data_IF_368659827643
#
_entry.id   IF_368659827643
#
_cell.length_a   1.000
_cell.length_b   1.000
_cell.length_c   1.000
_cell.angle_alpha   90.00
_cell.angle_beta   90.00
_cell.angle_gamma   90.00
#
_symmetry.space_group_name_H-M   'P 1'
#
loop_
_entity.id
_entity.type
_entity.pdbx_description
1 polymer ?
#
# COMPACT_ATOMS: atom_id res chain seq x y z
N UNK A 1 -13.61 1.72 14.84
CA UNK A 1 -12.18 3.26 14.74
C UNK A 1 -10.96 2.39 13.36
N UNK A 2 -11.27 3.68 12.35
CA UNK A 2 -9.99 3.56 11.55
C UNK A 2 -8.99 4.09 12.11
N UNK A 3 -7.79 3.17 12.02
CA UNK A 3 -6.44 4.18 12.21
C UNK A 3 -5.46 4.05 11.26
N UNK A 4 -4.83 5.20 11.14
CA UNK A 4 -3.55 5.28 9.81
C UNK A 4 -2.54 5.22 10.85
N UNK A 5 -1.58 4.25 10.62
CA UNK A 5 -0.34 3.42 11.68
C UNK A 5 0.67 4.89 11.30
N UNK A 6 1.22 5.30 12.53
CA UNK A 6 2.71 6.09 12.34
C UNK A 6 3.71 5.47 12.98
N UNK A 7 4.64 5.34 11.79
CA UNK A 7 6.00 4.74 12.55
C UNK A 7 6.74 5.89 11.92
N UNK A 8 6.43 7.00 11.93
CA UNK A 8 7.31 8.03 11.89
C UNK A 8 7.71 8.32 10.49
N UNK A 9 6.72 7.89 9.58
CA UNK A 9 7.37 7.84 8.21
C UNK A 9 6.09 7.93 7.47
N UNK A 10 6.43 8.78 6.80
CA UNK A 10 4.97 8.87 5.11
C UNK A 10 4.11 10.17 5.49
N UNK A 11 3.40 10.82 4.52
CA UNK A 11 2.54 11.98 4.35
C UNK A 11 1.39 11.72 4.99
N UNK A 12 1.22 11.11 6.25
CA UNK A 12 0.30 10.59 7.40
C UNK A 12 -1.33 11.56 7.33
N UNK A 13 -0.78 13.33 7.51
CA UNK A 13 -2.11 14.34 6.93
C UNK A 13 -2.97 14.02 5.62
N UNK A 14 -1.96 14.04 4.02
CA UNK A 14 -2.80 13.76 3.31
C UNK A 14 -3.91 12.77 3.73
N UNK A 15 -3.29 11.30 4.25
CA UNK A 15 -4.48 10.31 4.14
C UNK A 15 -5.56 10.70 4.94
N UNK A 16 -5.20 11.05 6.23
CA UNK A 16 -5.82 11.43 6.98
C UNK A 16 -6.92 12.80 6.52
N UNK A 17 -6.82 13.62 5.73
CA UNK A 17 -7.87 14.48 5.03
C UNK A 17 -8.30 13.81 3.47
N UNK A 18 -7.92 12.70 3.08
CA UNK A 18 -8.73 11.75 2.07
C UNK A 18 -9.36 11.19 2.75
N UNK A 19 -9.44 10.63 4.05
CA UNK A 19 -10.34 10.16 4.23
C UNK A 19 -11.51 10.75 5.34
N UNK A 20 -10.79 11.98 5.78
CA UNK A 20 -12.39 12.63 6.00
C UNK A 20 -12.85 13.58 4.75
N UNK A 21 -12.25 13.68 3.58
CA UNK A 21 -12.85 14.20 2.41
C UNK A 21 -14.41 13.08 1.99
N UNK A 22 -13.71 12.18 2.15
CA UNK A 22 -14.47 10.70 1.98
C UNK A 22 -15.96 10.19 2.94
N UNK A 23 -16.17 11.48 4.07
CA UNK A 23 -16.48 11.01 5.31
C UNK A 23 -16.37 10.04 6.43
N UNK A 24 -15.12 10.02 6.36
CA UNK A 24 -14.27 8.77 7.63
C UNK A 24 -13.49 9.72 8.42
N UNK A 25 -13.48 9.82 9.78
CA UNK A 25 -12.74 10.54 10.93
C UNK A 25 -11.76 9.18 11.11
N UNK A 26 -10.08 9.36 10.75
CA UNK A 26 -9.50 8.56 11.14
C UNK A 26 -8.33 8.96 11.91
N UNK A 27 -7.59 8.18 13.49
CA UNK A 27 -7.03 8.92 14.11
C UNK A 27 -5.38 8.17 13.59
N UNK A 28 -4.74 9.02 13.37
CA UNK A 28 -3.10 8.63 13.79
C UNK A 28 -2.52 8.13 14.86
N UNK A 29 -2.33 7.12 14.78
CA UNK A 29 -1.62 6.27 15.83
C UNK A 29 -0.18 5.33 15.60
N UNK A 30 1.16 5.56 16.48
CA UNK A 30 1.76 4.92 16.45
C UNK A 30 2.15 3.55 17.36
N UNK A 31 0.65 4.09 18.52
CA UNK A 31 0.20 3.10 19.64
C UNK A 31 0.06 1.72 19.00
N UNK A 32 1.26 0.64 19.39
CA UNK A 32 0.34 -1.21 18.93
C UNK A 32 -0.66 -1.29 19.41
N UNK A 33 -1.69 -0.58 21.14
CA UNK A 33 -2.38 -1.05 21.63
C UNK A 33 -4.07 -0.54 20.71
N UNK A 34 -4.06 0.37 19.78
CA UNK A 34 -5.04 1.34 19.11
C UNK A 34 -4.57 0.62 17.47
N UNK A 35 -3.53 0.16 17.28
CA UNK A 35 -3.65 -0.68 16.43
C UNK A 35 -4.42 -1.90 16.32
N UNK A 36 -3.87 -2.79 17.35
CA UNK A 36 -4.53 -4.00 17.67
C UNK A 36 -6.35 -3.55 17.86
N UNK A 37 -6.71 -2.97 18.36
CA UNK A 37 -8.19 -2.49 18.52
C UNK A 37 -8.86 -1.82 17.61
N UNK A 38 -8.14 -1.46 16.45
CA UNK A 38 -9.06 -0.80 15.31
C UNK A 38 -9.69 -1.73 14.90
N UNK A 39 -11.11 -1.35 14.00
CA UNK A 39 -11.24 -1.84 13.04
C UNK A 39 -10.73 -1.87 11.18
N UNK A 40 -10.31 -1.22 11.09
CA UNK A 40 -9.84 -0.69 9.82
C UNK A 40 -8.28 -0.64 9.95
N UNK A 41 -7.45 -0.67 9.06
CA UNK A 41 -6.20 -0.19 9.32
C UNK A 41 -5.55 0.57 7.70
N UNK A 42 -5.32 1.57 7.70
CA UNK A 42 -4.38 2.18 6.50
C UNK A 42 -3.12 2.36 7.46
N UNK A 43 -2.06 1.83 6.10
CA UNK A 43 -0.61 1.53 6.60
C UNK A 43 -0.34 1.97 5.45
N UNK A 44 0.31 3.86 5.27
CA UNK A 44 0.73 4.69 4.41
C UNK A 44 2.29 4.40 4.64
N UNK A 45 3.26 4.65 3.74
CA UNK A 45 4.52 4.24 4.21
C UNK A 45 5.43 5.52 2.69
N UNK A 46 6.55 5.90 3.24
CA UNK A 46 7.73 6.45 2.18
C UNK A 46 9.29 6.39 2.86
N UNK A 47 9.86 6.67 2.03
CA UNK A 47 11.31 6.14 2.13
C UNK A 47 11.90 4.99 2.09
N UNK A 48 13.03 4.51 2.70
CA UNK A 48 13.50 3.28 2.78
C UNK A 48 12.83 1.92 3.43
N UNK A 49 12.67 0.88 2.70
CA UNK A 49 11.99 -0.45 3.76
C UNK A 49 13.32 -0.38 5.07
N UNK A 50 14.24 -0.45 5.16
CA UNK A 50 14.78 -1.13 6.24
C UNK A 50 14.87 0.06 6.99
N UNK A 51 14.80 1.97 6.95
CA UNK A 51 14.69 2.13 8.13
C UNK A 51 13.03 1.57 7.98
N UNK A 52 12.38 2.04 7.74
CA UNK A 52 10.81 1.57 8.06
C UNK A 52 10.98 0.42 9.00
N UNK A 53 11.56 -1.10 8.22
CA UNK A 53 11.15 -2.10 9.19
C UNK A 53 11.78 -1.55 10.98
N UNK A 54 12.92 -0.61 10.65
CA UNK A 54 13.78 -1.00 12.18
C UNK A 54 12.49 -0.04 12.63
N UNK A 55 12.14 0.89 12.56
CA UNK A 55 10.78 1.68 13.33
C UNK A 55 10.25 0.83 14.02
N UNK A 56 9.66 0.10 13.06
CA UNK A 56 7.90 -0.89 13.24
C UNK A 56 8.66 -1.66 14.11
N UNK A 57 10.27 -2.25 14.35
CA UNK A 57 10.28 -3.39 14.96
C UNK A 57 10.82 -2.69 16.69
N UNK A 58 11.06 -1.46 16.54
CA UNK A 58 11.62 -0.55 17.57
C UNK A 58 10.17 -0.15 18.55
N UNK A 59 9.44 0.01 18.18
CA UNK A 59 7.95 -0.08 18.58
C UNK A 59 6.62 -1.10 18.76
N UNK A 60 7.15 -2.16 18.12
CA UNK A 60 6.68 -3.11 18.52
C UNK A 60 5.15 -3.05 17.41
N UNK A 61 5.11 -1.98 16.61
CA UNK A 61 4.07 -1.84 15.39
C UNK A 61 3.79 -2.81 14.73
N UNK A 62 4.89 -3.74 13.96
CA UNK A 62 5.15 -5.07 13.50
C UNK A 62 4.59 -5.65 13.80
N UNK A 63 4.91 -6.27 15.20
CA UNK A 63 3.96 -7.01 15.91
C UNK A 63 2.31 -7.13 15.70
N UNK A 64 1.96 -5.87 16.37
CA UNK A 64 0.80 -4.67 16.43
C UNK A 64 -0.57 -5.41 14.63
N UNK A 65 0.82 -5.11 13.78
CA UNK A 65 0.18 -5.08 12.24
C UNK A 65 -0.56 -6.43 12.15
N UNK A 66 0.60 -7.44 12.22
CA UNK A 66 0.52 -9.01 11.68
C UNK A 66 -0.68 -9.36 12.84
N UNK A 67 -0.50 -9.18 14.21
CA UNK A 67 -1.92 -9.83 14.86
C UNK A 67 -3.02 -9.23 14.14
N UNK A 68 -3.09 -8.24 14.23
CA UNK A 68 -4.26 -6.75 13.01
C UNK A 68 -4.52 -8.03 11.89
N UNK A 69 -3.92 -8.22 11.09
CA UNK A 69 -4.04 -8.78 9.97
C UNK A 69 -4.33 -10.68 10.31
N UNK A 70 -4.37 -11.21 10.73
CA UNK A 70 -4.20 -12.42 11.33
C UNK A 70 -6.10 -12.52 12.13
N UNK A 71 -6.52 -11.25 12.61
CA UNK A 71 -7.93 -10.95 12.82
C UNK A 71 -9.07 -10.96 12.15
N UNK A 72 -8.52 -10.85 10.31
CA UNK A 72 -9.06 -10.98 9.33
C UNK A 72 -9.93 -9.24 9.77
N UNK A 73 -9.33 -8.72 9.81
CA UNK A 73 -9.87 -6.77 9.26
C UNK A 73 -9.26 -6.45 8.58
N UNK A 74 -9.85 -5.24 8.16
CA UNK A 74 -9.30 -4.73 6.55
C UNK A 74 -8.08 -3.94 7.23
N UNK A 75 -7.24 -4.33 5.87
CA UNK A 75 -5.92 -3.30 5.92
C UNK A 75 -5.90 -2.96 4.61
N UNK A 76 -5.26 -1.57 4.43
CA UNK A 76 -4.56 -0.99 2.91
C UNK A 76 -3.45 -0.57 3.30
N UNK A 77 -2.19 -1.37 2.30
CA UNK A 77 -1.16 -0.81 2.56
C UNK A 77 -0.59 0.36 1.03
N UNK A 78 -0.49 1.05 1.50
CA UNK A 78 0.06 2.74 0.32
C UNK A 78 1.38 2.65 -0.08
N UNK A 79 2.00 2.29 -1.14
CA UNK A 79 3.35 2.81 -1.81
C UNK A 79 4.49 1.89 -0.57
N UNK A 80 5.31 2.37 0.31
CA UNK A 80 6.22 1.75 1.36
C UNK A 80 5.40 0.28 1.61
N UNK A 81 4.05 0.68 2.03
CA UNK A 81 3.30 -0.09 3.03
C UNK A 81 3.00 -1.77 2.17
N UNK A 82 2.39 -1.50 0.80
CA UNK A 82 2.38 -2.43 0.25
C UNK A 82 3.81 -3.35 -0.25
N UNK A 83 4.85 -2.85 -0.15
CA UNK A 83 6.12 -3.00 -0.34
C UNK A 83 6.61 -3.96 0.83
N UNK A 84 6.58 -3.60 1.86
CA UNK A 84 6.93 -4.10 3.30
C UNK A 84 5.81 -5.19 3.84
N UNK A 85 4.94 -5.13 2.71
CA UNK A 85 3.70 -6.40 3.24
C UNK A 85 4.51 -7.90 2.63
N UNK A 86 5.19 -7.25 2.35
CA UNK A 86 5.84 -8.91 1.19
C UNK A 86 6.94 -9.41 2.21
N UNK A 87 7.90 -10.43 1.75
CA UNK A 87 8.43 -10.99 2.63
C UNK A 87 9.78 -10.74 2.43
N UNK A 88 10.33 -9.97 1.80
CA UNK A 88 11.62 -9.68 1.16
C UNK A 88 11.67 -8.32 0.69
N UNK A 89 12.50 -7.17 0.72
CA UNK A 89 13.28 -5.98 0.01
C UNK A 89 14.17 -6.10 -0.53
N UNK A 90 14.69 -5.97 -2.02
CA UNK A 90 16.04 -5.90 -2.42
C UNK A 90 16.48 -4.62 -1.74
N UNK A 91 15.72 -3.45 -1.15
CA UNK A 91 16.10 -1.99 -0.83
C UNK A 91 16.72 -2.15 0.30
N UNK A 92 17.97 -1.63 0.53
CA UNK A 92 18.76 -2.42 1.83
C UNK A 92 18.38 -4.26 2.40
N UNK A 93 18.30 -5.11 1.45
CA UNK A 93 18.20 -6.12 1.56
C UNK A 93 17.57 -6.60 3.30
N UNK A 94 16.19 -5.88 2.80
CA UNK A 94 15.56 -6.00 4.31
C UNK A 94 14.59 -7.11 4.51
N UNK A 95 14.36 -7.67 5.38
CA UNK A 95 13.13 -8.64 5.89
C UNK A 95 11.82 -8.19 6.15
N UNK A 96 10.93 -8.37 5.80
CA UNK A 96 9.28 -7.42 5.74
C UNK A 96 8.80 -8.14 6.85
N UNK A 97 7.15 -7.17 6.34
CA UNK A 97 6.24 -7.90 7.18
C UNK A 97 5.80 -9.26 7.25
N UNK A 98 5.80 -9.93 5.74
CA UNK A 98 5.37 -11.60 5.75
C UNK A 98 4.35 -12.01 5.68
N UNK A 99 3.13 -11.02 5.62
CA UNK A 99 1.87 -11.06 5.06
C UNK A 99 1.75 -11.40 3.64
N UNK A 100 1.84 -11.21 2.76
CA UNK A 100 1.76 -11.75 1.24
C UNK A 100 3.51 -12.31 0.90
N UNK A 101 3.22 -13.69 0.60
CA UNK A 101 4.76 -13.93 -0.25
C UNK A 101 4.80 -13.72 -1.09
N UNK A 102 6.26 -13.32 -1.65
CA UNK A 102 7.11 -12.75 -2.97
C UNK A 102 8.32 -11.92 -2.11
N UNK A 103 8.65 -10.72 -3.05
CA UNK A 103 9.44 -9.75 -3.03
C UNK A 103 9.43 -8.25 -3.74
N UNK A 104 10.30 -7.74 -3.22
CA UNK A 104 10.45 -6.13 -3.73
C UNK A 104 11.48 -5.85 -4.51
N UNK A 105 11.63 -5.68 -5.91
CA UNK A 105 12.79 -5.68 -6.71
C UNK A 105 13.03 -4.06 -6.98
N UNK A 106 14.20 -3.80 -7.63
CA UNK A 106 14.31 -2.25 -7.79
C UNK A 106 14.24 -2.05 -9.73
N UNK A 107 13.30 -1.58 -10.04
CA UNK A 107 13.39 -1.19 -11.07
C UNK A 107 14.82 -1.24 -12.15
N UNK A 108 15.24 -1.56 -13.12
CA UNK A 108 16.17 -2.18 -13.97
C UNK A 108 16.13 -1.60 -15.21
N UNK A 109 15.86 -0.51 -15.67
CA UNK A 109 15.08 -0.03 -17.18
C UNK A 109 16.79 -0.06 -17.70
N UNK A 110 16.23 -0.38 -19.08
CA UNK A 110 17.16 -0.67 -20.57
C UNK A 110 17.18 0.94 -20.79
N UNK A 111 17.81 0.88 -22.11
CA UNK A 111 17.76 2.60 -23.03
C UNK A 111 16.78 3.08 -23.78
N UNK A 112 15.41 3.45 -22.69
CA UNK A 112 14.52 3.69 -23.21
C UNK A 112 13.75 5.17 -22.61
N UNK A 113 14.64 5.95 -22.44
CA UNK A 113 14.84 7.14 -21.83
C UNK A 113 13.76 7.34 -20.35
N UNK A 114 13.11 6.57 -19.71
CA UNK A 114 12.36 6.23 -18.74
C UNK A 114 13.57 7.07 -17.21
N UNK A 115 12.80 7.16 -16.46
CA UNK A 115 13.85 7.61 -15.36
C UNK A 115 13.12 6.77 -13.75
N UNK A 116 14.56 6.45 -13.07
CA UNK A 116 14.07 5.89 -11.73
C UNK A 116 13.93 7.01 -10.68
N UNK A 117 13.17 7.41 -10.15
CA UNK A 117 12.00 6.56 -9.60
C UNK A 117 10.78 7.12 -10.59
N UNK A 118 10.07 6.04 -10.79
CA UNK A 118 8.52 5.95 -11.54
C UNK A 118 8.09 7.54 -11.08
N UNK A 119 7.82 8.32 -11.33
CA UNK A 119 7.45 9.70 -10.61
C UNK A 119 6.12 10.63 -11.81
N UNK A 120 4.95 10.12 -10.87
CA UNK A 120 3.74 11.09 -12.07
C UNK A 120 2.45 9.83 -12.02
N UNK A 121 1.65 10.52 -13.09
CA UNK A 121 0.44 10.32 -13.13
C UNK A 121 0.91 8.90 -14.52
N UNK A 122 0.22 7.57 -13.40
CA UNK A 122 -0.19 6.68 -14.96
C UNK A 122 -1.50 5.87 -14.90
N UNK A 123 -1.50 5.00 -15.84
CA UNK A 123 -3.16 3.69 -15.32
C UNK A 123 -2.59 2.86 -14.94
N UNK A 124 -4.06 2.34 -13.98
CA UNK A 124 -3.77 1.19 -13.62
C UNK A 124 -4.60 0.04 -14.41
N UNK A 125 -4.10 -0.74 -14.81
CA UNK A 125 -5.32 -1.69 -15.61
C UNK A 125 -5.47 -3.38 -14.38
N UNK A 126 -6.69 -2.67 -14.16
CA UNK A 126 -7.17 -4.21 -12.94
C UNK A 126 -7.63 -5.34 -13.86
N UNK A 127 -6.90 -6.31 -13.34
CA UNK A 127 -6.75 -7.60 -13.81
C UNK A 127 -7.85 -8.61 -13.42
N UNK A 128 -7.99 -8.24 -11.89
CA UNK A 128 -8.85 -9.37 -11.07
C UNK A 128 -9.81 -8.29 -10.44
N UNK A 129 -11.00 -8.45 -9.92
CA UNK A 129 -12.31 -8.00 -9.55
C UNK A 129 -12.10 -8.12 -7.98
N UNK A 130 -12.47 -6.92 -7.10
CA UNK A 130 -12.11 -6.50 -5.68
C UNK A 130 -12.81 -5.73 -5.60
N UNK A 131 -13.56 -5.77 -4.31
CA UNK A 131 -14.69 -4.42 -3.82
C UNK A 131 -14.06 -3.31 -3.70
N UNK A 132 -12.58 -3.17 -3.15
CA UNK A 132 -11.84 -1.74 -3.13
C UNK A 132 -11.41 -0.99 -4.56
N UNK A 133 -11.60 -1.96 -5.73
CA UNK A 133 -11.18 -1.47 -7.28
C UNK A 133 -12.42 -1.19 -7.85
N UNK A 134 -13.60 -1.33 -7.25
CA UNK A 134 -15.03 -1.21 -7.56
C UNK A 134 -14.98 0.24 -8.21
N UNK A 135 -15.60 0.26 -9.93
CA UNK A 135 -15.26 1.07 -10.61
C UNK A 135 -14.26 2.49 -10.59
N UNK A 136 -13.04 1.50 -10.63
CA UNK A 136 -11.88 1.96 -11.30
C UNK A 136 -11.88 1.55 -12.81
N UNK A 137 -11.67 2.31 -13.94
CA UNK A 137 -11.94 2.46 -15.19
C UNK A 137 -10.49 2.21 -15.56
N UNK A 138 -10.10 1.65 -16.87
CA UNK A 138 -8.99 1.56 -17.70
C UNK A 138 -8.33 2.86 -18.06
N UNK A 139 -8.82 4.04 -18.15
CA UNK A 139 -8.25 5.35 -18.17
C UNK A 139 -8.06 6.20 -16.54
N UNK A 140 -8.59 5.64 -15.99
CA UNK A 140 -8.01 6.18 -14.65
C UNK A 140 -6.55 6.44 -14.31
N UNK A 141 -6.09 7.57 -13.77
CA UNK A 141 -4.72 7.72 -14.00
C UNK A 141 -4.38 7.86 -12.18
N UNK A 142 -3.25 6.99 -11.58
CA UNK A 142 -3.23 7.14 -10.21
C UNK A 142 -1.43 7.65 -9.83
N UNK A 143 -1.38 8.89 -9.23
CA UNK A 143 0.27 9.13 -8.96
C UNK A 143 1.06 8.06 -8.27
N UNK A 144 2.01 7.79 -8.74
CA UNK A 144 3.44 7.04 -8.36
C UNK A 144 4.11 8.00 -8.00
N UNK A 145 5.27 7.25 -7.62
CA UNK A 145 6.51 7.95 -6.84
C UNK A 145 7.47 6.67 -5.83
N UNK A 146 8.06 5.94 -6.86
CA UNK A 146 8.81 5.19 -6.32
C UNK A 146 10.20 4.29 -7.43
N UNK A 147 10.66 3.69 -6.72
CA UNK A 147 12.32 3.02 -7.54
C UNK A 147 11.91 1.53 -7.25
N UNK A 148 11.54 1.23 -6.23
CA UNK A 148 11.14 -0.43 -6.17
C UNK A 148 9.40 -0.55 -6.67
N UNK A 149 9.38 -1.96 -6.73
CA UNK A 149 8.15 -2.70 -7.32
C UNK A 149 8.13 -3.82 -6.57
N UNK A 150 6.67 -4.69 -6.25
CA UNK A 150 6.20 -5.83 -6.02
C UNK A 150 6.56 -7.00 -7.17
N UNK A 151 7.12 -7.67 -6.44
CA UNK A 151 7.06 -9.53 -7.30
C UNK A 151 5.83 -10.32 -6.73
N UNK A 152 5.04 -10.62 -6.40
CA UNK A 152 4.51 -11.78 -5.17
C UNK A 152 5.08 -13.25 -5.92
N UNK A 153 4.86 -13.94 -5.01
CA UNK A 153 5.41 -15.11 -5.82
C UNK A 153 3.90 -16.18 -6.30
N UNK A 154 2.72 -15.73 -5.82
CA UNK A 154 1.73 -15.93 -6.32
C UNK A 154 1.09 -15.15 -7.53
N UNK A 155 0.45 -15.52 -8.73
CA UNK A 155 -0.20 -14.68 -9.62
C UNK A 155 -1.43 -14.06 -9.03
N UNK A 156 -1.96 -14.47 -8.13
CA UNK A 156 -3.89 -15.13 -7.79
C UNK A 156 -3.89 -13.47 -7.10
N UNK A 157 -2.24 -13.17 -6.23
CA UNK A 157 -1.98 -12.06 -5.13
C UNK A 157 -2.11 -10.19 -6.26
N UNK A 158 -2.14 -11.07 -7.45
CA UNK A 158 -2.00 -9.64 -8.15
C UNK A 158 -3.24 -9.18 -8.83
N UNK A 159 -3.59 -8.33 -8.26
CA UNK A 159 -4.84 -7.69 -8.67
C UNK A 159 -4.79 -6.46 -9.72
N UNK A 160 -3.96 -5.35 -10.33
CA UNK A 160 -3.61 -4.73 -10.87
C UNK A 160 -2.28 -4.72 -11.84
N UNK A 161 -2.29 -4.28 -12.70
CA UNK A 161 -0.31 -4.21 -13.25
C UNK A 161 -1.27 -2.34 -14.13
N UNK A 162 0.49 -2.09 -14.02
CA UNK A 162 1.12 -0.35 -14.64
C UNK A 162 2.23 -0.55 -15.48
N UNK A 163 2.15 -0.37 -16.94
CA UNK A 163 3.19 0.03 -17.77
C UNK A 163 4.07 0.57 -17.22
N UNK A 164 5.62 0.48 -16.88
CA UNK A 164 6.63 1.18 -17.12
C UNK A 164 8.12 0.52 -17.35
N UNK A 165 8.21 0.49 -18.87
CA UNK A 165 8.89 -0.32 -19.30
C UNK A 165 8.40 -1.54 -19.18
N UNK A 166 8.63 -2.29 -18.66
CA UNK A 166 7.87 -4.09 -18.16
C UNK A 166 6.66 -3.24 -17.17
N UNK A 167 5.65 -4.69 -17.13
CA UNK A 167 4.27 -4.54 -16.46
C UNK A 167 4.80 -4.83 -14.88
N UNK A 168 4.20 -3.99 -14.04
CA UNK A 168 4.71 -4.31 -12.68
C UNK A 168 3.46 -4.04 -11.56
N UNK A 169 3.22 -4.90 -10.82
CA UNK A 169 1.89 -5.18 -9.84
C UNK A 169 1.75 -4.04 -8.98
N UNK A 170 0.94 -3.38 -9.52
CA UNK A 170 0.02 -1.68 -9.11
C UNK A 170 -0.72 -1.61 -7.52
N UNK A 171 -1.17 -3.35 -7.57
CA UNK A 171 -2.59 -3.69 -6.47
C UNK A 171 -2.36 -4.99 -6.43
N UNK A 172 -1.80 -5.19 -4.86
CA UNK A 172 -1.73 -6.76 -4.29
C UNK A 172 -2.42 -6.91 -3.44
N UNK A 173 -3.56 -8.15 -3.21
CA UNK A 173 -4.31 -8.42 -2.26
C UNK A 173 -4.11 -10.00 -1.93
N UNK A 174 -4.43 -10.24 -0.21
CA UNK A 174 -4.67 -11.53 0.36
C UNK A 174 -5.58 -11.36 1.49
N UNK A 175 -6.73 -12.44 1.57
CA UNK A 175 -7.45 -11.93 2.88
C UNK A 175 -8.05 -11.21 2.53
N UNK A 176 -7.62 -10.50 3.88
CA UNK A 176 -8.22 -8.86 4.34
C UNK A 176 -7.04 -7.99 3.90
N UNK A 177 -5.92 -7.99 3.49
CA UNK A 177 -5.12 -7.41 2.69
C UNK A 177 -5.19 -6.78 1.67
N UNK A 178 -5.66 -5.42 0.66
CA UNK A 178 -5.38 -4.87 -0.24
C UNK A 178 -4.26 -3.89 -0.27
N UNK A 179 -3.48 -3.55 -1.18
CA UNK A 179 -2.49 -2.51 -0.86
C UNK A 179 -2.43 -2.47 -2.58
N UNK A 180 -1.40 -0.78 -2.54
CA UNK A 180 -1.35 -0.11 -3.66
C UNK A 180 0.03 0.44 -4.04
N UNK A 181 0.89 0.39 -5.25
CA UNK A 181 1.71 0.77 -5.07
C UNK A 181 2.00 2.46 -5.62
N UNK A 182 0.63 3.10 -5.70
CA UNK A 182 0.76 4.12 -5.94
C UNK A 182 -0.19 5.16 -4.72
N UNK A 183 -0.38 6.24 -4.69
CA UNK A 183 -1.09 7.47 -3.24
C UNK A 183 -2.34 7.62 -3.64
N UNK A 184 -3.08 6.60 -3.25
CA UNK A 184 -4.23 7.27 -3.56
C UNK A 184 -5.14 8.35 -3.04
N UNK A 185 -4.58 8.73 -2.08
CA UNK A 185 -4.45 10.19 -0.62
C UNK A 185 -3.94 11.43 -2.03
N UNK A 186 -3.52 11.33 -2.83
CA UNK A 186 -2.52 12.26 -4.13
C UNK A 186 -3.12 11.95 -5.26
N UNK A 187 -3.92 11.00 -5.93
CA UNK A 187 -5.10 10.81 -7.06
C UNK A 187 -5.91 11.01 -7.05
N UNK A 188 -6.50 12.52 -6.61
CA UNK A 188 -8.14 12.92 -6.91
C UNK A 188 -9.04 12.34 -6.58
N UNK A 189 -9.94 12.30 -7.67
CA UNK A 189 -11.48 11.88 -7.65
C UNK A 189 -11.42 10.58 -7.58
N UNK A 190 -10.28 9.94 -8.35
CA UNK A 190 -10.25 8.37 -8.34
C UNK A 190 -9.67 7.73 -7.26
N UNK A 191 -8.57 8.40 -6.32
CA UNK A 191 -7.70 7.90 -5.00
C UNK A 191 -8.97 7.97 -4.35
N UNK A 192 -9.80 9.42 -4.08
CA UNK A 192 -11.10 9.53 -3.40
C UNK A 192 -11.80 7.84 -3.03
N UNK A 193 -12.61 7.76 -4.77
CA UNK A 193 -13.42 6.48 -4.70
C UNK A 193 -12.53 4.82 -4.20
N UNK A 194 -11.05 4.52 -4.51
CA UNK A 194 -10.64 3.59 -4.18
C UNK A 194 -10.41 3.86 -2.60
N UNK A 195 -10.36 4.98 -1.63
CA UNK A 195 -10.30 5.12 -0.55
C UNK A 195 -11.59 5.11 0.35
N UNK A 196 -12.91 5.76 -0.32
CA UNK A 196 -14.00 4.77 -0.41
C UNK A 196 -14.55 3.57 -0.26
N UNK A 197 -13.87 2.91 -1.15
CA UNK A 197 -14.47 1.94 -1.61
C UNK A 197 -13.94 0.94 -0.37
N UNK A 198 -12.60 0.82 0.15
CA UNK A 198 -11.61 0.78 1.11
C UNK A 198 -12.95 0.79 2.60
N UNK A 199 -12.94 1.81 2.57
CA UNK A 199 -13.77 2.50 3.79
C UNK A 199 -15.08 1.90 4.39
N UNK A 200 -15.74 1.00 3.19
CA UNK A 200 -16.88 0.34 3.12
C UNK A 200 -16.78 -1.04 3.17
N UNK A 201 -15.06 -1.85 2.57
CA UNK A 201 -15.82 -3.31 2.64
C UNK A 201 -15.47 -3.50 3.65
N UNK A 202 -16.15 -5.07 3.12
CA UNK A 202 -16.16 -6.25 4.27
C UNK A 202 -15.59 -7.35 3.68
N UNK A 203 -14.45 -7.61 4.41
CA UNK A 203 -13.69 -9.40 4.44
C UNK A 203 -14.58 -10.20 4.44
#
# INVERSE_FOLDING_TARGET
MLVIVDYKAGNLKSVERACREVGVEAEISGDPEKIRHASRLIFPGVGAAGAAMASLQETGIDEAIREFFNLGRPVLGICLGLQISLNYSEENQTKTLDLISGEVKKFRLKETGLKIPHMGWNTVNVIQQHPVLDRIEPRDEFYFVHSYYAVPAKKESVYALTDYEDQFASVISKDNLIATQFHPEKSGRVGLRLLSNFLRWQV
#
